data_IF_639701427332
#
_entry.id   IF_639701427332
#
_cell.length_a   1.000
_cell.length_b   1.000
_cell.length_c   1.000
_cell.angle_alpha   90.00
_cell.angle_beta   90.00
_cell.angle_gamma   90.00
#
_symmetry.space_group_name_H-M   'P 1'
#
loop_
_entity.id
_entity.type
_entity.pdbx_description
1 polymer ?
#
# COMPACT_ATOMS: atom_id res chain seq x y z
N UNK A 1 1.83 -2.86 17.21
CA UNK A 1 1.51 -2.77 15.65
C UNK A 1 2.65 -3.86 15.55
N UNK A 2 2.46 -4.58 13.98
CA UNK A 2 3.40 -5.25 13.83
C UNK A 2 4.17 -4.88 12.32
N UNK A 3 5.18 -5.62 11.99
CA UNK A 3 5.79 -5.00 10.59
C UNK A 3 5.61 -6.04 9.61
N UNK A 4 4.99 -5.64 8.25
CA UNK A 4 4.87 -6.30 7.33
C UNK A 4 5.40 -6.04 6.21
N UNK A 5 5.79 -7.03 5.16
CA UNK A 5 6.02 -7.02 3.49
C UNK A 5 4.82 -7.41 2.92
N UNK A 6 4.56 -6.20 2.20
CA UNK A 6 3.59 -6.32 0.95
C UNK A 6 4.18 -6.53 -0.10
N UNK A 7 4.13 -7.56 -0.98
CA UNK A 7 4.64 -7.41 -2.07
C UNK A 7 3.53 -7.91 -3.25
N UNK A 8 3.59 -7.72 -4.70
CA UNK A 8 3.03 -7.98 -6.08
C UNK A 8 3.48 -9.15 -6.63
N UNK A 9 2.30 -9.72 -7.10
CA UNK A 9 2.37 -11.09 -7.55
C UNK A 9 2.86 -11.64 -9.33
N UNK A 10 1.92 -10.09 -9.65
CA UNK A 10 1.96 -9.89 -10.76
C UNK A 10 3.39 -9.44 -11.70
N UNK A 11 4.39 -8.77 -10.88
CA UNK A 11 5.28 -8.48 -11.52
C UNK A 11 5.48 -6.46 -11.73
N UNK A 12 6.27 -5.77 -11.53
CA UNK A 12 6.68 -4.58 -11.20
C UNK A 12 7.07 -4.05 -13.26
N UNK A 13 6.36 -2.97 -13.74
CA UNK A 13 7.11 -2.84 -14.90
C UNK A 13 7.43 -1.01 -14.32
N UNK A 14 8.30 -0.33 -15.23
CA UNK A 14 9.18 1.19 -14.82
C UNK A 14 7.84 1.27 -14.57
N UNK A 15 8.27 2.22 -13.67
CA UNK A 15 7.69 3.34 -12.97
C UNK A 15 6.63 3.05 -11.66
N UNK A 16 6.35 1.49 -11.20
CA UNK A 16 5.94 0.84 -9.85
C UNK A 16 6.48 0.11 -9.18
N UNK A 17 5.74 0.47 -8.04
CA UNK A 17 6.17 -0.38 -7.25
C UNK A 17 6.55 -1.73 -6.93
N UNK A 18 7.50 -2.63 -6.41
CA UNK A 18 7.27 -3.60 -6.32
C UNK A 18 6.72 -4.57 -5.51
N UNK A 19 7.37 -3.52 -3.89
CA UNK A 19 6.84 -4.14 -2.69
C UNK A 19 6.94 -2.93 -1.95
N UNK A 20 6.11 -3.22 -0.66
CA UNK A 20 6.73 -2.30 0.19
C UNK A 20 6.94 -2.95 2.08
N UNK A 21 7.58 -2.44 2.61
CA UNK A 21 7.45 -2.36 4.43
C UNK A 21 6.20 -1.23 4.96
N UNK A 22 5.77 -1.71 5.84
CA UNK A 22 4.63 -1.22 6.43
C UNK A 22 4.57 -1.87 8.03
N UNK A 23 4.35 -0.34 8.64
CA UNK A 23 3.61 -1.05 10.18
C UNK A 23 2.49 -1.28 9.80
N UNK A 24 1.54 -1.91 10.67
CA UNK A 24 0.19 -1.83 10.91
C UNK A 24 -0.24 -2.95 12.22
N UNK A 25 -1.68 -2.61 12.15
CA UNK A 25 -2.16 -3.54 13.45
C UNK A 25 -2.25 -4.66 13.07
N UNK A 26 -2.93 -5.30 11.22
CA UNK A 26 -3.54 -6.35 11.35
C UNK A 26 -2.94 -6.33 10.01
N UNK A 27 -2.80 -7.51 9.28
CA UNK A 27 -2.55 -7.91 7.76
C UNK A 27 -3.51 -7.62 7.03
N UNK A 28 -5.08 -7.18 7.22
CA UNK A 28 -5.84 -6.64 6.59
C UNK A 28 -5.82 -5.45 5.84
N UNK A 29 -5.25 -4.67 7.09
CA UNK A 29 -4.78 -3.37 6.82
C UNK A 29 -3.88 -3.27 6.40
N UNK A 30 -2.51 -3.86 6.07
CA UNK A 30 -1.37 -3.94 5.38
C UNK A 30 -1.58 -3.90 4.05
N UNK A 31 -2.74 -5.20 4.04
CA UNK A 31 -3.02 -5.49 2.21
C UNK A 31 -3.66 -4.39 1.55
N UNK A 32 -4.39 -3.29 2.38
CA UNK A 32 -5.24 -2.25 2.06
C UNK A 32 -4.05 -0.49 1.93
N UNK A 33 -3.10 -0.91 2.18
CA UNK A 33 -2.11 -0.14 1.90
C UNK A 33 -1.54 0.53 0.78
N UNK A 34 -1.56 2.06 0.17
CA UNK A 34 -1.29 2.07 -0.86
C UNK A 34 0.20 3.10 -0.79
N UNK A 35 1.05 2.62 -1.37
CA UNK A 35 2.54 3.15 -1.68
C UNK A 35 2.72 4.46 -1.94
N UNK A 36 2.30 5.51 -1.75
CA UNK A 36 2.69 6.98 -2.05
C UNK A 36 3.49 7.11 -2.23
N UNK A 37 4.35 7.81 -3.07
CA UNK A 37 5.82 9.16 -2.72
C UNK A 37 5.75 9.82 -1.92
N UNK A 38 4.58 10.20 -1.79
CA UNK A 38 4.61 11.55 -0.75
C UNK A 38 4.43 11.18 0.31
N UNK A 39 3.72 9.66 0.99
CA UNK A 39 3.69 9.26 1.88
C UNK A 39 5.12 9.01 2.28
N UNK A 40 6.12 8.63 1.62
CA UNK A 40 7.39 7.93 1.94
C UNK A 40 8.42 9.00 2.24
N UNK A 41 8.02 10.80 1.79
CA UNK A 41 8.49 11.90 2.36
C UNK A 41 8.05 11.73 4.61
N UNK A 42 6.89 11.46 4.04
CA UNK A 42 5.75 12.29 5.45
C UNK A 42 5.52 11.36 6.62
N UNK A 43 5.95 10.02 6.46
CA UNK A 43 5.38 8.53 6.61
C UNK A 43 3.97 8.52 7.02
N UNK A 44 3.53 9.14 6.15
CA UNK A 44 1.81 8.74 6.09
C UNK A 44 1.10 8.70 4.95
N UNK A 45 0.31 7.75 4.79
CA UNK A 45 -0.04 7.44 3.39
C UNK A 45 -1.68 8.25 3.30
N UNK A 46 -1.60 9.40 2.13
CA UNK A 46 -2.83 10.23 2.59
C UNK A 46 -4.04 9.64 1.91
N UNK A 47 -3.55 8.34 1.02
CA UNK A 47 -4.22 7.04 0.06
C UNK A 47 -4.60 6.37 0.62
N UNK A 48 -5.43 5.21 0.43
CA UNK A 48 -5.61 3.79 0.91
C UNK A 48 -6.38 3.12 0.40
N UNK A 49 -6.52 2.01 0.42
CA UNK A 49 -7.51 1.18 -0.92
C UNK A 49 -8.60 0.71 -0.22
N UNK A 50 -10.00 0.19 -1.18
CA UNK A 50 -10.58 -0.80 -0.60
C UNK A 50 -11.18 -1.47 -1.75
N UNK A 51 -11.68 -2.76 -1.59
CA UNK A 51 -12.09 -3.31 -2.30
C UNK A 51 -13.61 -3.11 -2.87
N UNK A 52 -13.27 -2.68 -4.08
CA UNK A 52 -14.68 -2.37 -4.90
C UNK A 52 -15.85 -2.90 -5.21
N UNK A 53 -16.01 -4.50 -5.40
CA UNK A 53 -16.34 -5.52 -6.19
C UNK A 53 -16.02 -6.94 -5.50
N UNK A 54 -16.55 -8.16 -6.22
CA UNK A 54 -16.82 -9.30 -6.25
C UNK A 54 -15.30 -9.52 -6.37
N UNK A 55 -14.74 -9.09 -7.63
CA UNK A 55 -13.74 -9.69 -8.02
C UNK A 55 -12.38 -9.39 -7.45
N UNK A 56 -12.28 -8.54 -6.52
CA UNK A 56 -11.36 -8.02 -5.75
C UNK A 56 -10.49 -6.93 -5.93
N UNK A 57 -11.38 -5.74 -6.76
CA UNK A 57 -10.34 -4.79 -7.58
C UNK A 57 -10.52 -3.81 -6.65
N UNK A 58 -9.26 -2.99 -6.45
CA UNK A 58 -9.09 -2.09 -5.49
C UNK A 58 -9.97 -0.73 -5.97
N UNK A 59 -10.69 0.29 -4.96
CA UNK A 59 -10.37 1.45 -5.42
C UNK A 59 -9.60 2.23 -4.86
N UNK A 60 -9.14 3.40 -4.93
CA UNK A 60 -8.13 4.36 -3.95
C UNK A 60 -9.18 5.27 -3.38
N UNK A 61 -8.68 5.66 -2.35
CA UNK A 61 -10.00 6.53 -1.60
C UNK A 61 -8.80 7.87 -0.51
N UNK A 62 -8.91 8.98 -0.38
CA UNK A 62 -8.67 9.62 0.36
C UNK A 62 -8.79 9.48 2.01
N UNK A 63 -8.08 10.61 2.77
CA UNK A 63 -8.46 10.51 4.16
C UNK A 63 -9.74 10.44 4.78
N UNK A 64 -10.69 10.77 4.19
CA UNK A 64 -12.17 11.69 4.44
C UNK A 64 -13.03 10.41 3.69
N UNK A 65 -12.15 9.59 3.14
CA UNK A 65 -12.89 8.16 2.22
C UNK A 65 -14.11 8.38 1.18
N UNK A 66 -13.06 9.67 0.68
CA UNK A 66 -13.54 10.36 -1.00
C UNK A 66 -12.76 9.27 -1.82
N UNK A 67 -13.68 8.96 -2.71
CA UNK A 67 -13.11 8.21 -4.22
C UNK A 67 -12.02 9.17 -5.00
N UNK A 68 -10.52 8.99 -5.06
CA UNK A 68 -9.81 9.61 -5.56
C UNK A 68 -10.32 9.75 -6.78
N UNK A 69 -10.68 10.58 -7.45
CA UNK A 69 -11.08 10.67 -8.82
C UNK A 69 -10.07 11.25 -10.40
N UNK A 70 -9.19 11.00 -10.07
CA UNK A 70 -7.76 11.54 -11.21
C UNK A 70 -6.59 10.05 -10.36
N UNK A 71 -7.18 8.85 -10.73
CA UNK A 71 -6.49 7.90 -9.79
C UNK A 71 -5.76 7.16 -10.64
N UNK A 72 -5.77 7.26 -12.02
CA UNK A 72 -5.35 6.33 -13.22
C UNK A 72 -3.41 6.68 -12.93
N UNK A 73 -3.21 7.84 -13.02
CA UNK A 73 -1.99 8.31 -12.61
C UNK A 73 -1.32 8.11 -11.66
N UNK A 74 -1.77 7.70 -10.73
CA UNK A 74 -1.29 7.32 -9.17
C UNK A 74 -1.51 5.71 -8.87
N UNK A 75 -2.60 5.27 -9.38
CA UNK A 75 -3.02 3.65 -9.06
C UNK A 75 -2.45 2.96 -10.41
N UNK A 76 -1.86 3.47 -10.97
CA UNK A 76 -0.54 2.69 -12.06
C UNK A 76 0.39 2.20 -10.92
N UNK A 77 0.97 3.13 -10.23
CA UNK A 77 2.38 2.42 -9.67
C UNK A 77 2.28 1.14 -8.48
N UNK A 78 0.49 0.75 -8.49
CA UNK A 78 0.44 -0.61 -7.52
C UNK A 78 -0.11 -1.43 -8.18
N UNK A 79 -0.65 -2.35 -7.55
CA UNK A 79 -1.57 -3.42 -8.14
C UNK A 79 -2.76 -2.83 -8.08
N UNK A 80 -4.19 -3.50 -8.68
CA UNK A 80 -5.43 -3.17 -8.74
C UNK A 80 -6.42 -4.16 -8.16
N UNK A 81 -5.53 -4.80 -7.96
CA UNK A 81 -6.53 -5.96 -7.38
C UNK A 81 -5.87 -7.15 -6.11
N UNK A 82 -6.48 -7.41 -5.77
CA UNK A 82 -6.31 -7.91 -3.72
C UNK A 82 -5.93 -8.84 -4.22
N UNK A 83 -5.87 -9.51 -5.42
CA UNK A 83 -5.48 -11.39 -5.35
C UNK A 83 -3.85 -11.14 -5.92
N UNK A 84 -3.50 -9.60 -6.54
CA UNK A 84 -2.25 -9.56 -6.73
C UNK A 84 -1.11 -9.25 -5.60
N UNK A 85 -1.68 -9.30 -4.38
CA UNK A 85 -1.25 -8.99 -3.38
C UNK A 85 -0.79 -10.33 -2.60
N UNK A 86 0.31 -10.52 -1.69
CA UNK A 86 1.11 -11.56 -0.60
C UNK A 86 1.63 -10.46 0.09
N UNK A 87 1.25 -10.85 1.63
CA UNK A 87 1.65 -10.34 2.89
C UNK A 87 2.08 -11.03 3.84
N UNK A 88 3.83 -10.72 4.27
CA UNK A 88 4.20 -11.36 5.10
C UNK A 88 4.94 -10.52 6.61
N UNK A 89 4.28 -11.44 7.75
CA UNK A 89 4.64 -10.76 8.95
C UNK A 89 6.01 -11.15 8.91
N UNK A 90 6.92 -9.53 9.42
CA UNK A 90 8.16 -9.85 9.33
C UNK A 90 8.39 -9.64 10.91
N UNK A 91 7.75 -9.14 11.82
CA UNK A 91 8.14 -9.06 13.22
C UNK A 91 7.42 -7.94 13.86
N UNK A 92 7.51 -7.36 15.19
CA UNK A 92 7.00 -6.83 15.83
C UNK A 92 7.55 -5.26 15.49
N UNK A 93 6.59 -3.93 15.36
CA UNK A 93 7.05 -2.40 15.58
C UNK A 93 8.01 -1.86 16.52
N UNK A 94 8.76 -1.33 16.35
CA UNK A 94 8.79 -0.46 17.29
C UNK A 94 8.00 0.73 17.69
N UNK A 95 8.16 0.66 19.32
CA UNK A 95 7.28 1.43 20.32
C UNK A 95 6.98 3.37 18.88
N UNK A 96 7.85 3.61 18.99
CA UNK A 96 8.37 4.87 18.20
C UNK A 96 7.00 4.68 17.40
N UNK A 97 6.34 4.06 16.45
CA UNK A 97 6.01 4.21 15.61
C UNK A 97 4.31 3.78 16.56
N UNK A 98 3.30 4.88 15.92
CA UNK A 98 2.31 5.37 16.68
C UNK A 98 1.04 4.81 15.99
N UNK A 99 1.76 5.01 15.09
CA UNK A 99 0.32 4.56 13.91
C UNK A 99 0.45 3.95 12.76
N UNK A 100 -0.29 2.98 11.99
CA UNK A 100 -0.12 2.57 10.52
C UNK A 100 0.72 3.18 9.50
N UNK A 101 1.48 3.06 9.05
CA UNK A 101 2.09 3.94 8.25
C UNK A 101 3.10 2.72 6.89
N UNK A 102 3.53 3.30 6.01
CA UNK A 102 4.59 2.83 5.03
C UNK A 102 5.96 3.27 5.44
N UNK A 103 7.21 2.30 5.79
CA UNK A 103 8.28 3.02 6.36
C UNK A 103 9.04 2.69 5.21
N UNK A 104 9.06 1.89 4.29
CA UNK A 104 9.75 2.17 2.93
C UNK A 104 9.44 1.22 1.90
N UNK A 105 9.80 1.21 0.76
CA UNK A 105 8.96 0.81 -0.44
C UNK A 105 9.75 0.63 -1.84
N UNK A 106 9.79 -0.23 -2.13
CA UNK A 106 10.82 -0.60 -3.72
C UNK A 106 10.30 -0.07 -4.77
N UNK A 107 10.98 0.99 -5.18
CA UNK A 107 10.25 1.27 -6.88
C UNK A 107 11.20 0.79 -8.07
N UNK A 108 10.78 0.68 -8.26
CA UNK A 108 11.31 0.24 -10.36
C UNK A 108 11.10 1.44 -11.13
N UNK A 109 12.18 2.11 -10.98
CA UNK A 109 12.71 3.40 -11.81
C UNK A 109 13.19 3.07 -12.95
N UNK A 110 13.36 2.11 -13.81
CA UNK A 110 13.98 1.50 -14.96
C UNK A 110 15.44 1.63 -15.47
#
# INVERSE_FOLDING_TARGET
MNVYKVSRKDGASYDEYDSFVCVAETEKQARLMFPDPDSLSWGDSRFHLQIINDDGNFGLFDEENNPVVDFDHLFRSWVNNINNIEVELVGLADAKYTRPQVIVASFNAG
#
